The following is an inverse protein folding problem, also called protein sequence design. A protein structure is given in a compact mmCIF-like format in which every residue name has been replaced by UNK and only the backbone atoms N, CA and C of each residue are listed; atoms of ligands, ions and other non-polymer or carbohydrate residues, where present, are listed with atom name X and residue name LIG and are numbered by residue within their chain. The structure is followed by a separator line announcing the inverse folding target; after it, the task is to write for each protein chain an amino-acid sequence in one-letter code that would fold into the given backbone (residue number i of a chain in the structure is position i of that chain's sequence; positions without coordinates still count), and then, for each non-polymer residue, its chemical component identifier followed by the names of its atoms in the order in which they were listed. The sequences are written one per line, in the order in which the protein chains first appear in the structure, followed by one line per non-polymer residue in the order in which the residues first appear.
data_IF_780859021966
#
_entry.id   IF_780859021966
#
_cell.length_a   1.000
_cell.length_b   1.000
_cell.length_c   1.000
_cell.angle_alpha   90.00
_cell.angle_beta   90.00
_cell.angle_gamma   90.00
#
_symmetry.space_group_name_H-M   'P 1'
#
loop_
_entity.id
_entity.type
_entity.pdbx_description
1 polymer ?
#
# COMPACT_ATOMS: atom_id res chain seq x y z
N UNK A 1 32.68 5.96 18.81
CA UNK A 1 32.22 5.87 20.52
C UNK A 1 30.61 6.05 20.12
N UNK A 2 30.27 4.66 20.42
CA UNK A 2 29.00 4.27 20.12
C UNK A 2 28.12 4.85 21.59
N UNK A 3 27.35 5.65 21.40
CA UNK A 3 26.62 6.33 22.75
C UNK A 3 25.28 5.86 23.42
N UNK A 4 25.00 4.96 22.45
CA UNK A 4 23.65 4.67 22.39
C UNK A 4 23.51 3.14 22.66
N UNK A 5 24.08 2.65 22.92
CA UNK A 5 24.70 1.19 22.27
C UNK A 5 25.27 0.20 23.79
N UNK A 6 25.15 0.05 24.78
CA UNK A 6 25.79 -1.25 25.88
C UNK A 6 26.54 -2.35 24.82
N UNK A 7 27.76 -2.43 25.00
CA UNK A 7 28.55 -3.57 24.49
C UNK A 7 27.48 -4.68 24.60
N UNK A 8 27.25 -5.30 25.65
CA UNK A 8 25.88 -6.00 25.57
C UNK A 8 24.99 -6.39 25.10
N UNK A 9 24.69 -5.59 23.94
CA UNK A 9 23.62 -5.30 23.33
C UNK A 9 23.89 -5.56 21.78
N UNK A 10 24.94 -6.41 21.32
CA UNK A 10 25.43 -6.93 19.98
C UNK A 10 25.11 -8.25 19.39
N UNK A 11 24.66 -8.82 20.45
CA UNK A 11 24.06 -10.50 20.02
C UNK A 11 22.87 -10.61 20.74
N UNK A 12 21.93 -10.77 19.74
CA UNK A 12 20.27 -10.78 20.27
C UNK A 12 20.20 -12.55 19.77
N UNK A 13 19.37 -13.40 20.79
CA UNK A 13 19.24 -14.64 20.44
C UNK A 13 17.72 -14.33 20.20
N UNK A 14 17.51 -14.99 19.00
CA UNK A 14 16.05 -15.37 18.88
C UNK A 14 15.07 -15.95 20.28
N UNK A 15 14.37 -15.59 20.20
CA UNK A 15 13.38 -15.84 21.11
C UNK A 15 13.73 -15.09 22.33
N UNK A 16 14.53 -14.38 22.91
CA UNK A 16 15.39 -13.76 24.03
C UNK A 16 14.55 -12.48 23.75
N UNK A 17 13.86 -12.16 24.89
CA UNK A 17 13.41 -10.45 25.28
C UNK A 17 14.22 -9.26 25.67
N UNK A 18 14.49 -8.43 25.43
CA UNK A 18 15.44 -7.24 25.97
C UNK A 18 14.62 -5.90 25.93
N UNK A 19 15.10 -5.02 27.65
CA UNK A 19 14.45 -4.17 28.10
C UNK A 19 15.45 -2.94 27.89
N UNK A 20 15.21 -1.66 27.02
CA UNK A 20 15.86 -0.51 26.55
C UNK A 20 15.04 0.53 27.55
N UNK A 21 15.62 0.48 28.43
CA UNK A 21 15.10 1.77 29.08
C UNK A 21 16.04 3.35 29.12
N UNK A 22 15.32 4.69 29.92
CA UNK A 22 15.83 5.50 29.94
C UNK A 22 16.04 6.39 28.31
N UNK A 23 15.03 5.79 27.22
CA UNK A 23 14.97 6.72 26.19
C UNK A 23 14.38 7.61 25.97
N UNK A 24 14.74 8.61 26.36
CA UNK A 24 14.25 10.01 25.95
C UNK A 24 14.11 10.73 24.52
N UNK A 25 13.24 11.14 24.06
CA UNK A 25 12.77 12.07 22.85
C UNK A 25 13.47 11.34 22.11
N UNK A 26 14.10 11.89 20.92
CA UNK A 26 14.91 11.04 19.69
C UNK A 26 15.89 9.76 19.60
N UNK A 27 16.19 9.85 21.34
CA UNK A 27 16.96 9.22 21.03
C UNK A 27 16.45 7.64 21.02
N UNK A 28 15.17 6.92 21.24
CA UNK A 28 14.57 5.99 20.96
C UNK A 28 14.63 5.86 19.35
N UNK A 29 14.76 6.91 18.36
CA UNK A 29 14.79 6.60 16.55
C UNK A 29 16.25 6.53 16.84
N UNK A 30 17.29 7.07 17.53
CA UNK A 30 18.76 6.83 17.11
C UNK A 30 19.40 5.48 17.46
N UNK A 31 18.50 4.57 18.82
CA UNK A 31 18.65 3.83 19.21
C UNK A 31 18.28 2.50 18.39
N UNK A 32 16.85 2.64 17.45
CA UNK A 32 16.27 1.76 16.27
C UNK A 32 17.60 1.88 15.32
N UNK A 33 17.68 2.82 14.75
CA UNK A 33 18.54 3.03 13.64
C UNK A 33 19.52 2.65 13.45
N UNK A 34 20.64 2.50 14.74
CA UNK A 34 21.55 1.85 14.79
C UNK A 34 21.59 0.50 15.05
N UNK A 35 20.42 -0.12 16.01
CA UNK A 35 20.30 -1.35 16.15
C UNK A 35 19.73 -1.93 14.25
N UNK A 36 19.37 -1.39 13.46
CA UNK A 36 18.97 -2.18 12.65
C UNK A 36 20.38 -2.06 11.57
N UNK A 37 21.05 -1.22 11.78
CA UNK A 37 22.47 -1.22 11.44
C UNK A 37 23.46 -2.23 11.41
N UNK A 38 23.13 -2.35 12.52
CA UNK A 38 24.28 -3.29 12.95
C UNK A 38 23.46 -4.86 13.02
N UNK A 39 22.36 -5.34 12.89
CA UNK A 39 21.59 -6.59 12.99
C UNK A 39 21.41 -6.61 11.25
N UNK A 40 21.80 -5.73 10.28
CA UNK A 40 21.27 -6.22 9.10
C UNK A 40 20.41 -6.93 8.83
N UNK A 41 19.31 -6.79 9.53
CA UNK A 41 17.62 -6.96 9.37
C UNK A 41 16.71 -6.08 9.56
N UNK A 42 15.65 -7.08 9.28
CA UNK A 42 14.11 -5.81 9.21
C UNK A 42 13.99 -5.63 10.68
N UNK A 43 13.70 -4.45 11.34
CA UNK A 43 13.33 -4.25 12.38
C UNK A 43 11.70 -3.87 12.32
N UNK A 44 10.78 -4.35 12.81
CA UNK A 44 9.55 -4.33 13.04
C UNK A 44 9.40 -3.61 14.30
N UNK A 45 9.12 -2.48 14.54
CA UNK A 45 8.71 -1.31 14.99
C UNK A 45 7.04 -1.09 15.41
N UNK A 46 6.59 -1.67 16.96
CA UNK A 46 5.32 -1.12 17.31
C UNK A 46 4.90 -0.25 17.85
N UNK A 47 4.67 1.11 17.49
CA UNK A 47 4.04 2.45 18.53
C UNK A 47 2.87 1.74 19.05
N UNK A 48 3.26 2.49 20.41
CA UNK A 48 1.49 2.12 20.98
C UNK A 48 0.57 2.81 21.07
N UNK A 49 0.28 4.30 19.62
CA UNK A 49 -0.52 5.03 19.26
C UNK A 49 0.00 5.63 18.34
N UNK A 50 -1.21 6.19 17.43
CA UNK A 50 -0.81 6.71 15.84
C UNK A 50 -0.52 8.02 16.58
N UNK A 51 -0.03 8.68 17.23
CA UNK A 51 0.77 10.13 17.96
C UNK A 51 2.19 9.75 17.70
N UNK A 52 2.46 8.72 18.53
CA UNK A 52 4.07 7.88 18.99
C UNK A 52 4.47 7.51 17.47
N UNK A 53 2.97 6.97 16.62
CA UNK A 53 3.93 6.53 15.59
C UNK A 53 4.20 7.26 14.38
N UNK A 54 3.47 8.60 14.67
CA UNK A 54 4.37 9.44 13.74
C UNK A 54 4.98 10.66 13.86
N UNK A 55 5.52 10.57 15.62
CA UNK A 55 6.36 11.02 16.32
C UNK A 55 7.63 10.20 15.90
N UNK A 56 7.80 9.22 15.56
CA UNK A 56 9.13 7.85 15.99
C UNK A 56 9.30 8.07 14.21
N UNK A 57 8.13 8.26 13.35
CA UNK A 57 8.34 8.35 11.49
C UNK A 57 9.27 9.33 11.38
N UNK A 58 9.03 10.86 12.05
CA UNK A 58 9.60 11.96 11.72
C UNK A 58 10.95 11.80 12.69
N UNK A 59 11.17 11.48 13.36
CA UNK A 59 12.62 11.38 14.24
C UNK A 59 13.72 10.26 13.33
N UNK A 60 13.35 9.25 12.93
CA UNK A 60 13.71 8.06 12.20
C UNK A 60 14.37 8.78 10.73
N UNK A 61 13.16 9.44 9.89
CA UNK A 61 13.46 9.85 9.11
C UNK A 61 14.35 11.20 8.98
N UNK A 62 14.29 12.11 9.79
CA UNK A 62 15.63 12.72 10.07
C UNK A 62 16.17 12.79 10.72
N UNK A 63 17.12 11.39 11.69
CA UNK A 63 18.03 10.75 11.29
C UNK A 63 18.65 10.23 10.66
N UNK A 64 17.91 9.55 10.03
CA UNK A 64 18.38 8.22 8.72
C UNK A 64 18.61 8.74 7.57
N UNK A 65 19.78 8.30 7.23
CA UNK A 65 20.10 8.69 5.45
C UNK A 65 19.95 7.64 4.51
N UNK A 66 20.54 6.16 5.28
CA UNK A 66 20.97 5.05 4.72
C UNK A 66 19.75 4.03 4.82
N UNK A 67 18.77 3.61 6.00
CA UNK A 67 17.95 2.84 5.93
C UNK A 67 16.75 3.25 5.22
N UNK A 68 16.13 2.05 4.80
CA UNK A 68 14.58 1.87 4.40
C UNK A 68 13.78 2.05 5.59
N UNK A 69 12.87 3.13 5.52
CA UNK A 69 11.99 3.22 6.42
C UNK A 69 10.80 3.19 6.22
N UNK A 70 9.41 1.99 6.19
CA UNK A 70 7.98 2.02 6.01
C UNK A 70 7.82 2.01 6.78
N UNK A 71 6.20 2.79 6.58
CA UNK A 71 5.36 3.35 8.30
C UNK A 71 4.02 2.21 7.11
N UNK A 72 3.29 1.49 7.84
CA UNK A 72 2.13 0.71 8.08
C UNK A 72 1.24 1.00 9.12
N UNK A 73 0.53 2.33 8.45
CA UNK A 73 -0.67 2.70 9.49
C UNK A 73 -2.37 1.37 9.18
N UNK A 74 -2.88 2.11 10.21
CA UNK A 74 -4.43 1.65 10.25
C UNK A 74 -5.05 2.29 8.85
N UNK A 75 -6.06 1.68 9.09
CA UNK A 75 -7.01 2.50 7.71
C UNK A 75 -7.88 3.44 8.41
N UNK A 76 -7.57 4.39 9.48
CA UNK A 76 -8.21 5.44 10.19
C UNK A 76 -9.96 5.23 10.20
N UNK A 77 -10.28 4.26 9.93
CA UNK A 77 -11.62 4.15 10.08
C UNK A 77 -12.16 3.11 11.03
N UNK A 78 -13.37 3.06 11.98
CA UNK A 78 -13.72 2.26 12.98
C UNK A 78 -14.50 1.23 11.96
N UNK A 79 -14.14 -0.12 12.52
CA UNK A 79 -14.57 -1.23 12.48
C UNK A 79 -16.01 -1.42 12.11
N UNK A 80 -16.28 -1.73 10.73
CA UNK A 80 -18.15 -2.02 10.41
C UNK A 80 -18.84 -0.50 10.16
N UNK A 81 -17.81 0.24 10.25
CA UNK A 81 -18.30 1.56 9.65
C UNK A 81 -18.67 1.89 7.90
N UNK A 82 -19.53 2.12 7.64
CA UNK A 82 -20.05 2.60 6.35
C UNK A 82 -18.92 3.55 5.56
N UNK A 83 -17.67 3.69 5.56
CA UNK A 83 -16.94 4.31 5.01
C UNK A 83 -15.47 3.28 4.93
N UNK A 84 -15.19 3.67 3.74
CA UNK A 84 -13.69 3.33 3.28
C UNK A 84 -12.37 4.05 3.60
N UNK A 85 -11.22 3.88 3.86
CA UNK A 85 -10.34 4.69 3.99
C UNK A 85 -9.97 5.08 3.09
N UNK A 86 -9.42 6.77 3.39
CA UNK A 86 -8.89 7.73 2.31
C UNK A 86 -8.10 6.86 1.37
N UNK A 87 -7.90 7.14 -0.17
CA UNK A 87 -6.96 6.59 -0.79
C UNK A 87 -5.77 6.72 -0.82
N UNK A 88 -4.86 7.76 0.12
CA UNK A 88 -4.02 7.81 0.26
C UNK A 88 -3.01 6.87 1.44
N UNK A 89 -4.40 6.65 2.14
CA UNK A 89 -4.16 5.75 3.26
C UNK A 89 -3.79 3.82 2.55
N UNK A 90 -5.18 3.49 1.41
CA UNK A 90 -4.51 2.23 0.56
C UNK A 90 -3.37 2.45 0.67
N UNK A 91 -3.10 3.67 -0.65
CA UNK A 91 -1.73 3.85 -1.77
C UNK A 91 -0.51 3.57 -0.70
N UNK A 92 -0.46 4.19 0.53
CA UNK A 92 0.79 4.01 1.18
C UNK A 92 0.96 2.39 1.65
N UNK A 93 -0.05 2.10 2.41
CA UNK A 93 -0.30 0.35 3.02
C UNK A 93 0.39 -0.44 1.74
N UNK A 94 -0.29 0.20 0.01
CA UNK A 94 -0.10 -1.32 -1.04
C UNK A 94 1.29 -1.05 -1.14
N UNK A 95 1.58 0.43 -1.10
CA UNK A 95 3.27 0.69 -1.52
C UNK A 95 4.15 -0.15 -0.23
N UNK A 96 4.15 0.07 0.84
CA UNK A 96 4.79 -0.62 1.99
C UNK A 96 4.56 -2.22 2.01
N UNK A 97 3.55 -2.76 1.44
CA UNK A 97 3.30 -4.16 1.15
C UNK A 97 4.21 -4.46 0.23
N UNK A 98 4.48 -3.69 -0.99
CA UNK A 98 5.08 -4.26 -2.26
C UNK A 98 6.47 -4.05 -1.98
N UNK A 99 6.58 -3.04 -1.42
CA UNK A 99 8.38 -2.94 -0.46
C UNK A 99 9.00 -4.19 0.06
N UNK A 100 8.14 -4.98 1.17
CA UNK A 100 7.92 -5.40 2.47
C UNK A 100 8.82 -6.72 2.32
N UNK A 101 8.08 -7.23 1.04
CA UNK A 101 8.19 -8.65 -0.04
C UNK A 101 10.17 -8.47 -0.03
N UNK A 102 10.51 -7.27 -0.34
CA UNK A 102 11.72 -7.56 -1.54
C UNK A 102 12.77 -6.75 0.17
N UNK A 103 12.27 -6.50 1.02
CA UNK A 103 13.00 -6.03 2.16
C UNK A 103 13.99 -6.41 2.61
N UNK A 104 15.12 -6.28 2.88
CA UNK A 104 16.25 -7.07 3.53
C UNK A 104 16.71 -6.39 5.19
N UNK A 105 17.04 -5.38 5.08
CA UNK A 105 17.75 -4.61 6.00
C UNK A 105 16.46 -3.30 5.78
N UNK A 106 15.91 -2.92 7.14
CA UNK A 106 15.45 -1.62 7.24
C UNK A 106 14.41 -1.41 8.30
N UNK A 107 13.72 -0.02 8.51
CA UNK A 107 12.87 -0.36 9.59
C UNK A 107 11.08 -0.27 9.28
N UNK A 108 10.33 -1.08 9.97
CA UNK A 108 9.13 -1.12 9.18
C UNK A 108 7.92 -0.18 10.74
N UNK A 109 7.29 0.45 10.65
CA UNK A 109 6.67 1.00 11.22
C UNK A 109 5.23 0.47 11.70
N UNK A 110 4.72 0.45 12.45
CA UNK A 110 3.36 0.29 12.80
C UNK A 110 2.37 0.34 13.63
N UNK A 111 1.50 0.13 14.36
CA UNK A 111 0.85 0.42 15.33
C UNK A 111 0.22 -1.05 16.05
N UNK A 112 -0.14 -1.12 16.99
CA UNK A 112 -0.61 -2.33 17.38
C UNK A 112 -2.14 -2.93 17.09
N UNK A 113 -2.98 -1.30 17.02
CA UNK A 113 -4.10 -1.86 16.54
C UNK A 113 -3.95 -2.19 14.42
N UNK A 114 -2.83 -1.74 13.43
CA UNK A 114 -2.28 -2.30 12.37
C UNK A 114 -1.72 -3.60 12.74
N UNK A 115 -1.12 -4.01 13.62
CA UNK A 115 -0.77 -5.30 14.03
C UNK A 115 -1.68 -6.51 13.65
N UNK A 116 -2.90 -5.97 14.42
CA UNK A 116 -3.80 -7.03 14.52
C UNK A 116 -4.48 -7.51 13.18
N UNK A 117 -4.96 -6.58 12.64
CA UNK A 117 -5.40 -6.67 11.13
C UNK A 117 -4.60 -7.84 10.38
N UNK A 118 -5.69 -8.67 9.49
CA UNK A 118 -5.53 -9.97 8.57
C UNK A 118 -4.79 -8.57 7.74
N UNK A 119 -3.84 -8.77 6.26
CA UNK A 119 -3.31 -8.50 5.44
C UNK A 119 -4.21 -9.37 4.16
N UNK A 120 -3.87 -8.93 2.83
CA UNK A 120 -3.87 -9.78 1.74
C UNK A 120 -2.21 -11.02 2.16
N UNK A 121 -2.59 -11.94 1.05
CA UNK A 121 -1.96 -12.81 0.68
C UNK A 121 -0.07 -12.30 -0.02
N UNK A 122 1.21 -12.43 0.68
CA UNK A 122 1.70 -12.32 0.29
C UNK A 122 1.87 -11.60 -1.41
N UNK A 123 1.65 -13.05 -2.35
CA UNK A 123 1.76 -12.92 -3.69
C UNK A 123 0.38 -12.72 -4.20
N UNK A 124 -0.50 -11.84 -3.42
CA UNK A 124 -1.56 -11.07 -3.88
C UNK A 124 -0.62 -9.86 -5.06
N UNK A 125 0.17 -9.11 -4.65
CA UNK A 125 0.57 -7.91 -4.87
C UNK A 125 1.37 -8.30 -6.49
N UNK A 126 2.14 -9.38 -5.55
CA UNK A 126 2.97 -9.44 -7.06
C UNK A 126 2.02 -10.09 -8.26
N UNK A 127 1.00 -10.90 -8.00
CA UNK A 127 0.08 -11.24 -9.01
C UNK A 127 -0.76 -10.27 -9.71
N UNK A 128 -1.10 -8.89 -9.07
CA UNK A 128 -1.57 -7.94 -9.86
C UNK A 128 -1.00 -6.56 -9.94
N UNK A 129 0.40 -6.65 -9.72
CA UNK A 129 1.42 -5.29 -9.70
C UNK A 129 2.16 -5.50 -11.60
N UNK A 130 1.33 -4.26 -12.01
CA UNK A 130 2.63 -4.89 -13.26
C UNK A 130 3.24 -3.39 -13.61
N UNK A 131 4.35 -3.11 -14.37
CA UNK A 131 4.77 -1.69 -14.92
C UNK A 131 4.22 -1.49 -16.43
N UNK A 132 4.47 -0.31 -17.21
CA UNK A 132 4.47 0.14 -18.52
C UNK A 132 5.78 0.71 -18.51
N UNK A 133 6.36 0.44 -19.84
CA UNK A 133 7.40 1.13 -20.55
C UNK A 133 7.12 2.06 -21.95
N UNK A 134 7.75 2.93 -21.97
CA UNK A 134 7.72 3.99 -23.38
C UNK A 134 8.02 2.60 -24.43
N UNK A 135 7.52 2.83 -25.75
CA UNK A 135 7.89 2.01 -26.60
C UNK A 135 7.20 0.78 -26.73
N UNK A 136 6.63 0.46 -25.87
CA UNK A 136 5.64 -1.06 -25.21
C UNK A 136 4.46 -0.48 -25.81
N UNK A 137 3.90 -1.78 -26.62
CA UNK A 137 2.37 -2.15 -27.08
C UNK A 137 1.58 -2.06 -26.59
N UNK A 138 0.48 -0.95 -25.63
CA UNK A 138 -1.14 -1.28 -25.18
C UNK A 138 -2.07 -1.08 -26.05
N UNK A 139 -2.62 -2.31 -25.38
CA UNK A 139 -3.95 -2.37 -26.26
C UNK A 139 -5.71 -1.67 -24.96
N UNK A 140 -6.00 -0.79 -25.59
CA UNK A 140 -6.73 0.22 -24.50
C UNK A 140 -7.70 -0.76 -23.94
N UNK A 141 -8.80 -1.63 -24.57
CA UNK A 141 -9.59 -2.32 -23.97
C UNK A 141 -9.37 -3.41 -22.78
N UNK A 142 -8.17 -4.42 -23.27
CA UNK A 142 -7.30 -5.34 -22.71
C UNK A 142 -7.09 -4.33 -21.24
N UNK A 143 -6.29 -3.65 -21.32
CA UNK A 143 -5.75 -2.26 -20.47
C UNK A 143 -6.85 -1.53 -19.31
N UNK A 144 -7.96 -1.56 -19.79
CA UNK A 144 -9.15 -0.82 -18.86
C UNK A 144 -9.48 -2.00 -18.32
N UNK A 145 -9.71 -3.29 -18.98
CA UNK A 145 -10.40 -4.23 -18.36
C UNK A 145 -9.37 -4.75 -16.99
N UNK A 146 -7.99 -4.32 -17.19
CA UNK A 146 -6.94 -5.29 -16.13
C UNK A 146 -7.49 -4.21 -15.09
N UNK A 147 -7.41 -2.79 -15.42
CA UNK A 147 -7.69 -1.81 -14.00
C UNK A 147 -8.88 -1.78 -13.37
N UNK A 148 -9.84 -2.11 -13.72
CA UNK A 148 -10.85 -2.98 -13.50
C UNK A 148 -11.22 -3.90 -12.20
N UNK A 149 -10.23 -4.58 -13.38
CA UNK A 149 -10.22 -5.92 -11.88
C UNK A 149 -8.87 -6.06 -11.03
N UNK A 150 -8.65 -4.69 -10.70
CA UNK A 150 -7.90 -4.66 -10.19
C UNK A 150 -7.95 -3.41 -9.50
N UNK A 151 -9.36 -3.15 -9.46
CA UNK A 151 -10.08 -1.81 -8.69
C UNK A 151 -9.70 -0.36 -9.37
N UNK A 152 -9.46 -0.31 -9.61
CA UNK A 152 -9.08 1.22 -10.37
C UNK A 152 -10.90 1.52 -10.94
N UNK A 153 -11.15 2.78 -10.32
CA UNK A 153 -11.99 3.74 -10.87
C UNK A 153 -11.94 4.56 -12.24
N UNK A 154 -12.86 4.56 -13.17
CA UNK A 154 -12.78 5.01 -14.46
C UNK A 154 -13.57 6.41 -13.78
N UNK A 155 -13.07 7.96 -13.60
CA UNK A 155 -13.47 9.14 -13.74
C UNK A 155 -13.61 9.96 -15.10
N UNK A 156 -14.06 11.02 -15.38
CA UNK A 156 -13.94 12.08 -15.98
C UNK A 156 -12.85 12.88 -15.73
N UNK A 157 -11.81 12.86 -14.56
CA UNK A 157 -10.82 13.64 -14.26
C UNK A 157 -10.28 12.88 -13.24
N UNK A 158 -9.08 12.71 -13.56
CA UNK A 158 -8.10 11.99 -12.26
C UNK A 158 -7.83 12.93 -11.40
N UNK A 159 -7.74 12.77 -10.09
CA UNK A 159 -7.93 13.75 -9.13
C UNK A 159 -6.91 12.60 -7.91
N UNK A 160 -7.47 11.75 -8.07
CA UNK A 160 -6.69 10.74 -6.63
C UNK A 160 -6.38 9.38 -7.23
N UNK A 161 -5.25 8.95 -6.21
CA UNK A 161 -4.51 7.51 -6.37
C UNK A 161 -6.38 6.58 -6.68
N UNK A 162 -5.99 5.48 -7.31
CA UNK A 162 -6.53 4.54 -7.83
C UNK A 162 -7.66 5.37 -9.43
N UNK A 163 -7.93 6.39 -9.54
CA UNK A 163 -8.05 6.73 -10.71
C UNK A 163 -7.79 6.70 -11.57
N UNK A 164 -8.68 6.56 -13.38
CA UNK A 164 -7.97 6.52 -14.54
C UNK A 164 -9.04 7.37 -15.42
N UNK A 165 -8.96 7.80 -16.45
CA UNK A 165 -9.29 8.36 -17.73
C UNK A 165 -8.89 7.97 -18.91
N UNK A 166 -9.87 8.16 -20.10
CA UNK A 166 -9.42 7.83 -21.39
C UNK A 166 -9.77 8.96 -21.81
N UNK A 167 -9.09 9.58 -22.89
CA UNK A 167 -9.63 10.22 -23.50
C UNK A 167 -9.04 9.86 -25.54
N UNK A 168 -9.69 9.32 -26.35
CA UNK A 168 -8.90 9.04 -27.59
C UNK A 168 -7.74 8.17 -27.40
N UNK A 169 -6.46 8.57 -27.41
CA UNK A 169 -5.50 7.75 -27.56
C UNK A 169 -4.11 8.26 -26.14
N UNK A 170 -5.48 9.12 -25.23
CA UNK A 170 -4.65 9.63 -24.18
C UNK A 170 -5.55 8.51 -23.27
N UNK A 171 -4.20 8.13 -22.04
CA UNK A 171 -5.06 7.54 -20.51
C UNK A 171 -4.44 8.67 -19.55
N UNK A 172 -5.19 9.16 -18.79
CA UNK A 172 -4.51 9.51 -17.55
C UNK A 172 -5.00 8.54 -16.28
N UNK A 173 -4.03 8.51 -15.33
CA UNK A 173 -3.75 7.28 -14.41
C UNK A 173 -2.95 8.03 -13.45
N UNK A 174 -3.38 7.74 -12.26
CA UNK A 174 -2.97 7.64 -10.68
C UNK A 174 -3.24 6.38 -9.96
N UNK A 175 -1.64 5.46 -10.03
CA UNK A 175 -1.46 4.62 -9.66
C UNK A 175 -1.05 4.64 -8.14
N UNK A 176 -1.48 3.67 -6.81
CA UNK A 176 -1.09 3.55 -5.82
C UNK A 176 -0.04 3.38 -5.64
N UNK A 177 0.93 3.78 -4.62
CA UNK A 177 2.07 4.32 -4.39
C UNK A 177 2.78 5.35 -5.25
N UNK A 178 2.14 6.06 -6.23
CA UNK A 178 2.80 6.88 -6.83
C UNK A 178 2.26 8.25 -6.87
N UNK A 179 3.43 9.42 -6.17
CA UNK A 179 3.46 10.83 -5.95
C UNK A 179 2.90 11.56 -7.01
N UNK A 180 2.59 11.11 -7.88
CA UNK A 180 1.99 12.27 -9.10
C UNK A 180 1.44 11.34 -9.83
N UNK A 181 -0.03 11.56 -10.52
CA UNK A 181 -0.28 11.12 -11.57
C UNK A 181 0.10 11.20 -12.57
N UNK A 182 0.01 10.22 -13.63
CA UNK A 182 0.94 10.02 -15.04
C UNK A 182 -0.10 10.14 -16.33
N UNK A 183 0.27 10.67 -17.39
CA UNK A 183 -0.16 10.45 -18.61
C UNK A 183 0.71 9.99 -19.61
N UNK A 184 -0.54 8.74 -20.32
CA UNK A 184 0.59 8.25 -21.27
C UNK A 184 -0.44 8.35 -22.74
N UNK A 185 0.38 8.86 -23.47
CA UNK A 185 0.09 9.62 -25.23
C UNK A 185 0.50 7.98 -25.90
N UNK A 186 -0.69 7.56 -26.85
CA UNK A 186 -0.36 6.27 -27.18
C UNK A 186 -0.22 6.40 -28.65
N UNK A 187 0.80 6.28 -29.64
CA UNK A 187 0.66 6.39 -31.34
C UNK A 187 0.28 5.25 -31.62
N UNK A 188 -1.04 4.88 -32.36
CA UNK A 188 -1.93 3.66 -32.79
C UNK A 188 -1.87 2.87 -31.52
N UNK A 189 -1.05 1.46 -31.19
CA UNK A 189 -1.00 0.95 -29.82
C UNK A 189 -0.13 0.91 -29.28
N UNK A 190 1.48 1.80 -29.61
CA UNK A 190 2.59 1.90 -28.94
C UNK A 190 2.50 3.06 -27.63
N UNK A 191 3.08 2.98 -26.92
CA UNK A 191 3.19 4.23 -25.66
C UNK A 191 4.21 5.21 -26.38
N UNK A 192 3.89 6.37 -27.11
CA UNK A 192 4.60 7.07 -27.19
C UNK A 192 5.74 8.16 -26.27
N UNK A 193 4.79 8.44 -25.49
CA UNK A 193 5.39 9.18 -24.37
C UNK A 193 4.48 8.49 -22.99
N UNK A 194 5.13 8.95 -21.52
CA UNK A 194 4.80 9.18 -20.37
C UNK A 194 5.12 10.25 -19.58
N UNK A 195 4.01 10.84 -19.06
CA UNK A 195 4.48 11.95 -18.23
C UNK A 195 3.70 11.87 -16.56
N UNK A 196 4.89 12.85 -15.70
CA UNK A 196 3.86 13.18 -14.91
C UNK A 196 2.80 14.64 -15.06
N UNK A 197 2.09 14.56 -14.18
CA UNK A 197 1.15 15.67 -14.66
C UNK A 197 0.55 16.80 -12.84
N UNK A 198 0.37 17.23 -12.71
CA UNK A 198 -0.09 18.25 -11.25
C UNK A 198 -1.52 17.83 -11.38
N UNK A 199 -2.19 17.25 -10.78
CA UNK A 199 -3.77 17.04 -10.97
C UNK A 199 -4.58 17.97 -10.30
N UNK A 200 -4.40 18.95 -9.71
CA UNK A 200 -5.17 20.29 -9.42
C UNK A 200 -5.14 21.02 -10.90
N UNK A 201 -4.37 21.18 -11.72
CA UNK A 201 -3.98 21.70 -12.99
C UNK A 201 -4.38 21.06 -14.16
N UNK A 202 -4.01 19.81 -14.05
CA UNK A 202 -4.14 18.83 -14.96
C UNK A 202 -2.72 18.92 -15.71
N UNK A 203 -2.03 19.58 -15.83
CA UNK A 203 -0.62 20.39 -16.85
C UNK A 203 0.40 19.22 -16.85
N UNK A 204 0.94 18.34 -17.62
CA UNK A 204 1.95 17.31 -17.72
C UNK A 204 3.48 18.21 -16.93
N UNK A 205 4.29 17.41 -16.57
CA UNK A 205 5.38 18.02 -15.70
C UNK A 205 6.63 17.92 -16.53
N UNK A 206 7.29 16.52 -16.16
CA UNK A 206 7.91 15.26 -16.68
C UNK A 206 7.92 14.36 -17.25
N UNK A 207 8.86 14.14 -18.49
CA UNK A 207 9.20 12.78 -19.02
C UNK A 207 9.61 11.69 -18.32
N UNK A 208 9.15 10.66 -18.31
CA UNK A 208 9.31 9.22 -17.92
C UNK A 208 8.99 8.14 -18.61
N UNK A 209 10.46 7.30 -18.32
CA UNK A 209 10.07 6.15 -19.31
C UNK A 209 9.69 4.85 -18.59
N UNK A 210 8.86 5.05 -17.74
CA UNK A 210 8.72 3.79 -17.00
C UNK A 210 7.80 4.26 -15.84
N UNK A 211 7.02 3.27 -15.16
CA UNK A 211 5.42 3.31 -14.25
C UNK A 211 5.47 1.52 -13.98
N UNK A 212 5.40 1.97 -12.65
CA UNK A 212 4.94 0.58 -11.70
C UNK A 212 3.49 0.64 -11.57
N UNK A 213 2.23 0.01 -11.46
CA UNK A 213 1.12 -0.09 -10.84
C UNK A 213 1.20 -1.24 -9.84
N UNK A 214 0.44 -0.89 -8.68
CA UNK A 214 0.06 -1.40 -7.76
C UNK A 214 -1.36 -1.95 -8.02
N UNK A 215 -1.86 -3.09 -7.21
CA UNK A 215 -3.44 -2.56 -7.21
C UNK A 215 -4.18 -1.62 -6.56
N UNK A 216 -5.00 -1.35 -6.65
CA UNK A 216 -6.05 -0.07 -5.96
C UNK A 216 -6.78 -0.70 -4.86
N UNK A 217 -6.84 -1.95 -4.36
CA UNK A 217 -7.41 -2.57 -3.21
C UNK A 217 -6.60 -3.89 -2.53
N UNK A 218 -6.07 -3.94 -1.45
CA UNK A 218 -5.55 -4.96 -0.53
C UNK A 218 -6.31 -6.54 -1.13
N UNK A 219 -7.47 -6.46 -2.13
CA UNK A 219 -7.90 -7.87 -2.40
C UNK A 219 -8.89 -7.58 -3.78
N UNK A 220 -8.92 -8.51 -4.69
CA UNK A 220 -8.85 -8.42 -5.89
C UNK A 220 -10.96 -7.95 -6.20
N UNK A 221 -11.34 -7.88 -7.16
CA UNK A 221 -12.83 -7.60 -7.55
C UNK A 221 -13.26 -8.36 -8.75
N UNK A 222 -12.35 -9.35 -9.24
CA UNK A 222 -12.96 -10.30 -10.13
C UNK A 222 -13.91 -11.62 -9.72
N UNK A 223 -14.49 -12.23 -10.33
CA UNK A 223 -15.23 -13.28 -10.45
C UNK A 223 -15.05 -14.33 -9.84
N UNK A 224 -13.82 -14.87 -9.60
CA UNK A 224 -12.95 -15.72 -8.72
C UNK A 224 -13.11 -15.33 -7.38
N UNK A 225 -12.45 -14.06 -7.30
CA UNK A 225 -12.53 -13.37 -5.77
C UNK A 225 -13.89 -13.37 -5.12
N UNK A 226 -14.76 -12.65 -6.02
CA UNK A 226 -16.64 -12.53 -5.67
C UNK A 226 -16.79 -14.01 -4.79
N UNK A 227 -16.49 -15.36 -5.81
CA UNK A 227 -16.52 -16.24 -5.78
C UNK A 227 -16.42 -17.34 -4.82
N UNK A 228 -15.13 -16.95 -3.73
CA UNK A 228 -14.38 -17.29 -2.52
C UNK A 228 -14.83 -16.42 -1.92
N UNK A 229 -15.12 -14.95 -1.33
CA UNK A 229 -16.14 -14.13 -0.48
C UNK A 229 -17.34 -14.33 -0.14
N UNK A 230 -17.80 -14.90 -1.31
CA UNK A 230 -19.58 -15.56 -1.10
C UNK A 230 -19.61 -17.21 -0.48
N UNK A 231 -18.51 -17.59 -0.53
CA UNK A 231 -18.17 -19.16 0.08
C UNK A 231 -17.65 -19.28 1.47
N UNK A 232 -16.87 -18.27 1.95
CA UNK A 232 -16.13 -17.80 2.92
C UNK A 232 -17.46 -17.28 3.75
N UNK A 233 -18.16 -15.77 3.18
CA UNK A 233 -19.13 -15.15 4.31
C UNK A 233 -20.36 -16.29 4.51
N UNK A 234 -20.57 -17.23 3.71
CA UNK A 234 -21.32 -18.40 3.89
C UNK A 234 -21.20 -19.17 5.03
N UNK A 235 -20.14 -19.35 5.15
CA UNK A 235 -19.40 -20.21 6.20
C UNK A 235 -18.81 -19.58 7.82
N UNK A 236 -18.87 -18.62 7.84
CA UNK A 236 -18.37 -17.63 8.56
C UNK A 236 -20.11 -17.48 9.52
N UNK A 237 -20.38 -16.38 8.91
CA UNK A 237 -21.80 -15.98 8.85
C UNK A 237 -23.53 -17.21 9.18
N UNK A 238 -23.44 -18.04 8.48
CA UNK A 238 -23.88 -19.07 8.21
C UNK A 238 -25.71 -19.01 7.20
N UNK A 239 -25.56 -17.81 6.88
CA UNK A 239 -26.64 -17.01 6.14
C UNK A 239 -26.21 -16.22 5.05
N UNK A 240 -27.50 -15.82 4.13
CA UNK A 240 -26.76 -14.61 2.54
C UNK A 240 -27.59 -13.52 2.98
N UNK A 241 -28.55 -13.04 4.70
CA UNK A 241 -28.84 -12.21 4.34
C UNK A 241 -28.14 -10.83 5.00
N UNK A 242 -27.46 -10.18 4.07
CA UNK A 242 -26.31 -9.09 4.51
C UNK A 242 -26.40 -8.07 3.49
N UNK A 243 -26.33 -7.10 3.20
CA UNK A 243 -25.80 -5.95 2.37
C UNK A 243 -24.77 -6.08 1.85
N UNK A 244 -23.99 -6.60 2.85
CA UNK A 244 -22.26 -6.28 2.07
C UNK A 244 -22.27 -7.66 1.43
N UNK A 245 -22.77 -8.63 1.77
CA UNK A 245 -23.30 -10.34 0.96
C UNK A 245 -23.89 -9.99 -0.39
N UNK A 246 -24.91 -9.00 -0.54
CA UNK A 246 -25.61 -8.89 -1.45
C UNK A 246 -25.06 -7.95 -2.61
N UNK A 247 -24.40 -6.68 -2.34
CA UNK A 247 -23.28 -5.73 -2.66
C UNK A 247 -22.39 -6.50 -3.86
N UNK A 248 -21.94 -7.13 -2.88
CA UNK A 248 -19.95 -7.95 -3.37
C UNK A 248 -20.61 -9.41 -4.17
N UNK A 249 -21.84 -9.65 -3.82
CA UNK A 249 -22.42 -11.21 -4.94
C UNK A 249 -22.93 -10.22 -6.57
N UNK A 250 -23.28 -9.40 -6.44
CA UNK A 250 -23.23 -8.42 -7.59
C UNK A 250 -22.13 -7.22 -8.10
N UNK A 251 -21.05 -7.44 -7.65
CA UNK A 251 -19.82 -6.97 -8.07
C UNK A 251 -19.83 -5.40 -7.66
N UNK A 252 -20.44 -5.21 -6.52
CA UNK A 252 -20.58 -3.95 -5.91
C UNK A 252 -19.39 -3.94 -4.52
N UNK A 253 -18.71 -3.01 -4.33
CA UNK A 253 -17.88 -3.05 -3.38
C UNK A 253 -18.44 -1.75 -2.14
N UNK A 254 -19.53 -1.81 -1.74
CA UNK A 254 -19.66 -0.60 -0.32
C UNK A 254 -18.85 0.11 0.50
N UNK A 255 -18.54 1.14 1.01
CA UNK A 255 -18.11 1.48 2.08
C UNK A 255 -18.01 0.79 2.89
N UNK A 256 -16.27 0.68 3.76
CA UNK A 256 -16.41 -0.65 5.33
C UNK A 256 -15.57 -2.19 5.00
N UNK A 257 -15.79 -2.17 3.13
CA UNK A 257 -15.78 -3.66 2.97
C UNK A 257 -14.03 -4.38 2.95
N UNK A 258 -13.48 -3.55 3.24
CA UNK A 258 -12.23 -3.59 3.94
C UNK A 258 -12.28 -4.19 5.10
N UNK A 259 -13.08 -4.24 6.07
CA UNK A 259 -13.18 -4.96 7.18
C UNK A 259 -13.00 -6.65 7.20
N UNK A 260 -13.80 -6.99 6.06
CA UNK A 260 -14.19 -8.38 5.50
C UNK A 260 -13.45 -8.72 4.29
N UNK A 261 -12.22 -8.15 4.37
CA UNK A 261 -10.79 -8.35 3.54
C UNK A 261 -10.88 -9.73 3.88
N UNK A 262 -10.55 -10.72 4.57
CA UNK A 262 -10.01 -12.10 4.91
C UNK A 262 -11.36 -13.28 4.63
N UNK A 263 -11.81 -12.62 3.73
CA UNK A 263 -13.47 -13.30 2.91
C UNK A 263 -13.06 -13.80 1.83
N UNK A 264 -11.96 -12.52 1.05
CA UNK A 264 -11.58 -12.59 -0.20
C UNK A 264 -10.77 -13.59 -0.32
N UNK A 265 -9.89 -14.14 0.70
CA UNK A 265 -8.71 -15.30 0.32
C UNK A 265 -9.04 -16.69 0.86
#
# INVERSE_FOLDING_TARGET
MNILYPEDCKTFSSGSTYYWGSLFGSSEALALIEFAKTQQQVVLYVAKDIKHYVQIQRALNFYNSSLKILGFSNWEVLAFDHFSPHPDIVSSRLETLSQLATLKTGIVITTLESLSQRLCPTDYIDKYSFSLNAGETLEIEPFVNKLLKIGYRRVSTVMEQGEFNIKGALIDLYPMGAKSPYRIDLFDNEIDSIRTFKASTQRSIDVINHINLLPAREFASDSESISIFKKNYLSEFGNTDGFIYEEVSEGRFPGGIEFYLPLFF
#
